data_IF_503657462246
#
_entry.id   IF_503657462246
#
_cell.length_a   1.000
_cell.length_b   1.000
_cell.length_c   1.000
_cell.angle_alpha   90.00
_cell.angle_beta   90.00
_cell.angle_gamma   90.00
#
_symmetry.space_group_name_H-M   'P 1'
#
loop_
_entity.id
_entity.type
_entity.pdbx_description
1 polymer ?
#
# COMPACT_ATOMS: atom_id res chain seq x y z
N UNK A 1 17.37 -96.77 7.68
CA UNK A 1 17.32 -95.27 6.45
C UNK A 1 16.84 -94.68 6.76
N UNK A 2 17.52 -93.36 7.10
CA UNK A 2 16.56 -92.04 7.74
C UNK A 2 16.24 -91.05 6.56
N UNK A 3 14.77 -90.97 6.55
CA UNK A 3 14.79 -89.78 5.86
C UNK A 3 14.89 -88.27 6.46
N UNK A 4 15.69 -87.30 6.47
CA UNK A 4 15.83 -85.84 6.72
C UNK A 4 14.77 -85.10 6.15
N UNK A 5 14.10 -84.79 7.03
CA UNK A 5 12.89 -83.74 6.07
C UNK A 5 13.51 -82.53 6.66
N UNK A 6 14.16 -81.88 5.62
CA UNK A 6 14.43 -79.91 6.03
C UNK A 6 13.22 -79.58 5.53
N UNK A 7 12.63 -78.86 6.64
CA UNK A 7 12.17 -77.40 6.73
C UNK A 7 12.34 -76.16 6.48
N UNK A 8 11.98 -75.83 5.26
CA UNK A 8 12.82 -74.37 4.97
C UNK A 8 11.30 -73.59 5.35
N UNK A 9 11.74 -72.56 6.36
CA UNK A 9 10.84 -71.37 7.06
C UNK A 9 10.74 -70.34 6.21
N UNK A 10 9.55 -70.06 5.51
CA UNK A 10 9.48 -68.44 4.82
C UNK A 10 8.97 -67.85 5.69
N UNK A 11 9.99 -66.65 5.78
CA UNK A 11 10.01 -65.07 6.72
C UNK A 11 9.33 -64.99 5.65
N UNK A 12 7.69 -64.49 5.68
CA UNK A 12 6.84 -63.49 5.02
C UNK A 12 7.15 -62.12 5.88
N UNK A 13 7.93 -61.60 5.01
CA UNK A 13 8.42 -59.69 5.44
C UNK A 13 7.14 -59.12 5.07
N UNK A 14 6.04 -58.87 5.48
CA UNK A 14 5.08 -57.43 5.81
C UNK A 14 5.30 -56.69 5.21
N UNK A 15 5.77 -55.77 4.21
CA UNK A 15 6.09 -54.76 3.57
C UNK A 15 4.90 -53.39 4.00
N UNK A 16 4.71 -52.89 5.09
CA UNK A 16 3.94 -52.08 5.33
C UNK A 16 3.83 -50.60 4.23
N UNK A 17 3.09 -50.61 3.19
CA UNK A 17 3.17 -49.38 2.46
C UNK A 17 2.64 -48.56 3.17
N UNK A 18 3.33 -47.42 3.47
CA UNK A 18 2.97 -46.22 3.77
C UNK A 18 2.26 -44.90 3.19
N UNK A 19 0.65 -45.35 2.90
CA UNK A 19 0.03 -44.73 2.21
C UNK A 19 0.40 -43.06 2.35
N UNK A 20 0.98 -42.34 1.93
CA UNK A 20 0.82 -40.85 2.28
C UNK A 20 -0.74 -40.48 1.38
N UNK A 21 -0.57 -40.23 2.68
CA UNK A 21 -2.59 -39.44 2.40
C UNK A 21 -2.11 -38.10 2.24
N UNK A 22 -1.60 -37.31 0.91
CA UNK A 22 -1.90 -35.85 0.26
C UNK A 22 -2.97 -35.16 1.10
N UNK A 23 -3.00 -34.37 1.87
CA UNK A 23 -3.85 -33.68 2.64
C UNK A 23 -4.04 -32.11 0.97
N UNK A 24 -5.48 -32.53 0.99
CA UNK A 24 -6.15 -31.42 -0.57
C UNK A 24 -6.96 -30.53 0.54
N UNK A 25 -7.01 -29.48 0.43
CA UNK A 25 -8.31 -28.59 0.73
C UNK A 25 -8.69 -27.42 -0.47
N UNK A 26 -9.98 -27.36 -0.12
CA UNK A 26 -10.57 -26.21 -1.36
C UNK A 26 -10.13 -24.49 -0.96
N UNK A 27 -10.05 -23.47 -1.60
CA UNK A 27 -9.91 -22.68 -0.99
C UNK A 27 -11.38 -21.95 -2.13
N UNK A 28 -11.84 -21.35 -1.90
CA UNK A 28 -12.85 -20.47 -2.15
C UNK A 28 -12.76 -19.13 -2.18
N UNK A 29 -12.85 -18.62 -3.77
CA UNK A 29 -12.88 -17.80 -3.65
C UNK A 29 -14.19 -16.31 -3.91
N UNK A 30 -14.07 -15.43 -3.49
CA UNK A 30 -15.42 -14.46 -3.37
C UNK A 30 -15.49 -13.25 -3.67
N UNK A 31 -15.69 -12.75 -5.04
CA UNK A 31 -15.47 -11.00 -5.12
C UNK A 31 -16.32 -10.70 -6.72
N UNK A 32 -17.13 -9.06 -6.61
CA UNK A 32 -17.59 -9.19 -7.46
C UNK A 32 -16.98 -7.68 -8.33
N UNK A 33 -17.39 -8.60 -9.31
CA UNK A 33 -16.54 -7.44 -10.50
C UNK A 33 -17.91 -6.29 -10.89
N UNK A 34 -17.60 -5.43 -11.18
CA UNK A 34 -18.49 -4.28 -11.20
C UNK A 34 -18.37 -3.36 -12.45
N UNK A 35 -19.14 -3.22 -13.54
CA UNK A 35 -18.90 -2.21 -14.82
C UNK A 35 -18.36 -0.91 -14.64
N UNK A 36 -18.41 -0.18 -13.33
CA UNK A 36 -18.64 1.28 -13.36
C UNK A 36 -18.04 1.78 -12.22
N UNK A 37 -17.12 2.61 -11.95
CA UNK A 37 -16.47 3.21 -10.69
C UNK A 37 -16.77 4.29 -11.30
N UNK A 38 -16.77 5.32 -9.72
CA UNK A 38 -17.44 6.68 -9.29
C UNK A 38 -16.23 7.40 -11.14
N UNK A 39 -16.66 8.74 -11.38
CA UNK A 39 -15.77 9.51 -12.46
C UNK A 39 -15.13 10.29 -11.48
N UNK A 40 -13.87 10.39 -11.20
CA UNK A 40 -13.08 11.19 -11.43
C UNK A 40 -12.79 12.83 -11.47
N UNK A 41 -13.12 13.56 -11.23
CA UNK A 41 -12.74 15.15 -11.61
C UNK A 41 -11.53 15.42 -12.33
N UNK A 42 -11.69 15.71 -13.27
CA UNK A 42 -10.65 16.10 -13.67
C UNK A 42 -9.46 17.23 -13.21
N UNK A 43 -9.76 18.32 -12.11
CA UNK A 43 -8.95 18.79 -11.15
C UNK A 43 -8.18 17.42 -10.78
N UNK A 44 -8.71 16.65 -9.72
CA UNK A 44 -8.51 15.96 -9.33
C UNK A 44 -7.53 14.50 -9.82
N UNK A 45 -7.33 14.47 -11.22
CA UNK A 45 -6.13 13.94 -11.86
C UNK A 45 -4.89 14.12 -12.12
N UNK A 46 -5.11 15.29 -12.24
CA UNK A 46 -3.27 16.19 -12.15
C UNK A 46 -3.51 17.36 -11.24
N UNK A 47 -2.85 17.17 -9.90
CA UNK A 47 -2.86 18.37 -9.07
C UNK A 47 -1.18 18.73 -8.98
N UNK A 48 -0.97 19.62 -8.35
CA UNK A 48 -0.11 20.32 -7.88
C UNK A 48 -0.16 20.88 -6.71
N UNK A 49 0.50 19.99 -6.13
CA UNK A 49 0.86 20.38 -3.98
C UNK A 49 1.04 21.16 -4.01
N UNK A 50 1.03 22.51 -3.66
CA UNK A 50 2.22 23.49 -3.06
C UNK A 50 2.59 22.85 -1.18
N UNK A 51 3.51 22.17 -0.91
CA UNK A 51 4.23 21.92 0.36
C UNK A 51 4.90 23.19 1.40
N UNK A 52 4.78 24.17 0.70
CA UNK A 52 5.33 25.28 0.81
C UNK A 52 7.08 25.50 1.44
N UNK A 53 7.45 26.74 1.67
CA UNK A 53 9.11 26.74 2.35
C UNK A 53 9.03 26.05 3.44
N UNK A 54 10.18 25.70 3.76
CA UNK A 54 9.97 25.13 4.96
C UNK A 54 11.56 24.82 5.36
N UNK A 55 12.00 25.40 6.86
CA UNK A 55 13.10 25.89 7.62
C UNK A 55 14.30 24.03 7.65
N UNK A 56 15.44 24.12 7.83
CA UNK A 56 15.94 22.92 7.88
C UNK A 56 16.25 22.62 9.15
N UNK A 57 15.67 24.22 9.86
CA UNK A 57 15.79 23.60 11.49
C UNK A 57 14.33 23.35 12.03
N UNK A 58 13.20 23.09 10.56
CA UNK A 58 11.77 22.59 11.50
C UNK A 58 12.09 20.74 11.15
N UNK A 59 13.34 20.49 11.08
CA UNK A 59 13.71 19.10 11.55
C UNK A 59 14.54 18.63 12.40
N UNK A 60 14.16 18.79 13.35
CA UNK A 60 15.21 18.51 14.83
C UNK A 60 15.75 17.42 15.10
N UNK A 61 15.28 16.33 14.31
CA UNK A 61 15.55 14.90 14.31
C UNK A 61 14.59 13.85 13.12
N UNK A 62 15.32 12.91 12.90
CA UNK A 62 14.67 11.87 11.98
C UNK A 62 13.51 11.23 12.04
N UNK A 63 12.50 11.58 11.50
CA UNK A 63 10.84 11.63 11.42
C UNK A 63 9.89 12.62 11.84
N UNK A 64 10.84 14.13 12.13
CA UNK A 64 10.45 15.39 12.08
C UNK A 64 9.69 15.79 10.41
N UNK A 65 8.25 16.25 10.74
CA UNK A 65 7.91 16.62 10.03
C UNK A 65 7.28 18.16 9.56
N UNK A 66 7.41 18.85 8.34
CA UNK A 66 7.11 20.09 8.10
C UNK A 66 6.56 20.27 6.59
N UNK A 67 5.95 21.37 6.57
CA UNK A 67 5.15 21.73 5.73
C UNK A 67 3.33 20.96 5.84
N UNK A 68 2.66 21.48 4.66
CA UNK A 68 1.54 21.00 4.87
C UNK A 68 0.52 20.85 3.68
N UNK A 69 0.67 20.50 2.53
CA UNK A 69 0.00 20.50 1.25
C UNK A 69 -1.69 19.13 1.51
N UNK A 70 -2.34 20.42 1.07
CA UNK A 70 -3.70 19.73 0.72
C UNK A 70 -4.16 19.06 -0.43
N UNK A 71 -4.19 17.78 -0.79
CA UNK A 71 -4.54 16.92 -1.50
C UNK A 71 -6.32 16.34 -1.70
N UNK A 72 -6.72 17.19 -2.65
CA UNK A 72 -8.66 16.89 -2.28
C UNK A 72 -8.95 16.16 -4.04
N UNK A 73 -9.55 14.90 -3.61
CA UNK A 73 -9.89 14.10 -4.94
C UNK A 73 -11.51 14.33 -4.70
N UNK A 74 -11.85 14.46 -6.10
CA UNK A 74 -13.36 14.45 -5.86
C UNK A 74 -13.66 13.19 -7.02
N UNK A 75 -15.17 12.64 -6.53
CA UNK A 75 -15.35 11.80 -6.93
C UNK A 75 -16.61 11.75 -7.33
N UNK A 76 -16.71 11.41 -8.47
CA UNK A 76 -18.68 11.66 -9.03
C UNK A 76 -19.58 10.48 -9.82
N UNK A 77 -20.52 10.72 -9.67
CA UNK A 77 -21.30 9.70 -10.75
C UNK A 77 -20.98 8.18 -10.39
N UNK A 78 -21.24 7.67 -9.00
CA UNK A 78 -20.71 6.82 -8.40
C UNK A 78 -21.69 5.77 -8.28
N UNK A 79 -21.94 4.73 -8.77
CA UNK A 79 -23.01 3.65 -8.97
C UNK A 79 -23.35 3.39 -7.61
N UNK A 80 -24.27 2.80 -7.52
CA UNK A 80 -25.04 2.27 -5.85
C UNK A 80 -24.26 1.37 -5.41
N UNK A 81 -24.07 0.74 -6.36
CA UNK A 81 -22.76 -0.61 -5.75
C UNK A 81 -21.48 -0.30 -5.30
N UNK A 82 -20.96 0.66 -5.56
CA UNK A 82 -20.00 1.07 -5.14
C UNK A 82 -19.99 2.33 -3.33
N UNK A 83 -20.07 1.99 -2.44
CA UNK A 83 -20.33 2.07 -1.40
C UNK A 83 -19.55 3.18 -0.16
N UNK A 84 -18.20 2.60 -0.88
CA UNK A 84 -17.13 3.08 0.33
C UNK A 84 -15.71 3.26 -1.09
N UNK A 85 -14.77 3.87 -0.56
CA UNK A 85 -13.38 3.87 -1.34
C UNK A 85 -12.46 3.93 -0.41
N UNK A 86 -11.41 3.89 -0.97
CA UNK A 86 -10.32 4.01 -0.63
C UNK A 86 -9.07 4.88 -1.39
N UNK A 87 -7.88 5.26 -0.89
CA UNK A 87 -6.68 5.74 -2.01
C UNK A 87 -5.93 5.41 -1.82
N UNK A 88 -4.79 4.90 -2.72
CA UNK A 88 -3.22 4.25 -2.44
C UNK A 88 -2.58 5.05 -3.12
N UNK A 89 -1.22 5.59 -2.63
CA UNK A 89 -0.49 6.57 -3.43
C UNK A 89 0.49 5.63 -3.50
N UNK A 90 0.62 5.70 -4.92
CA UNK A 90 2.19 4.92 -5.67
C UNK A 90 3.43 6.06 -5.97
N UNK A 91 4.65 5.37 -6.14
CA UNK A 91 5.59 6.11 -6.78
C UNK A 91 6.96 5.46 -6.36
N UNK A 92 8.10 6.55 -6.45
CA UNK A 92 9.57 5.75 -6.11
C UNK A 92 9.65 5.98 -4.32
N UNK A 93 9.81 4.83 -3.58
CA UNK A 93 10.08 4.80 -2.51
C UNK A 93 11.39 5.60 -2.30
N UNK A 94 11.53 6.30 -0.94
CA UNK A 94 12.49 6.63 -0.31
C UNK A 94 13.49 5.71 -0.02
N UNK A 95 14.92 5.62 0.11
CA UNK A 95 15.69 4.55 0.11
C UNK A 95 15.97 3.95 1.52
N UNK A 96 15.85 5.11 2.23
CA UNK A 96 15.63 5.07 3.68
C UNK A 96 14.87 5.02 4.64
N UNK A 97 13.86 4.88 4.15
CA UNK A 97 12.11 5.07 4.49
C UNK A 97 11.15 4.41 3.26
N UNK A 98 11.41 3.23 3.08
CA UNK A 98 10.00 2.50 1.75
C UNK A 98 8.46 3.13 2.24
N UNK A 99 8.50 3.83 3.10
CA UNK A 99 7.05 4.02 3.41
C UNK A 99 6.78 5.53 3.38
N UNK A 100 7.63 6.05 2.51
CA UNK A 100 7.68 7.79 2.31
C UNK A 100 7.97 7.32 0.48
N UNK A 101 7.48 8.35 -0.24
CA UNK A 101 7.51 8.79 -1.40
C UNK A 101 8.73 9.73 -1.61
N UNK A 102 9.90 9.18 -2.10
CA UNK A 102 11.26 9.51 -2.47
C UNK A 102 11.17 10.78 -3.66
N UNK A 103 12.14 11.97 -3.44
CA UNK A 103 12.36 13.06 -4.37
C UNK A 103 12.58 12.78 -5.43
N UNK A 104 12.10 13.59 -6.55
CA UNK A 104 12.33 13.64 -7.86
C UNK A 104 14.19 13.48 -7.84
N UNK A 105 14.56 12.71 -9.07
CA UNK A 105 16.03 13.21 -9.38
C UNK A 105 16.69 14.59 -9.55
N UNK A 106 15.67 15.39 -9.84
CA UNK A 106 16.41 16.52 -10.21
C UNK A 106 16.07 17.43 -8.69
N UNK A 107 15.57 17.20 -7.76
CA UNK A 107 15.58 17.66 -6.62
C UNK A 107 17.08 17.89 -5.87
N UNK A 108 17.56 18.59 -5.16
CA UNK A 108 18.87 18.93 -4.55
C UNK A 108 18.54 19.04 -3.21
N UNK A 109 17.80 18.51 -2.63
CA UNK A 109 17.55 19.02 -0.78
C UNK A 109 17.88 17.32 -0.35
N UNK A 110 18.52 17.23 0.64
CA UNK A 110 18.63 15.91 0.99
C UNK A 110 18.54 15.02 2.72
N UNK A 111 18.58 14.18 2.97
CA UNK A 111 17.36 13.54 3.83
C UNK A 111 16.15 13.82 4.40
N UNK A 112 15.72 14.42 2.91
CA UNK A 112 13.77 14.47 3.42
C UNK A 112 13.35 13.78 2.10
N UNK A 113 11.95 13.59 2.84
CA UNK A 113 11.36 12.76 1.66
C UNK A 113 9.65 13.41 1.79
N UNK A 114 8.93 12.33 0.96
CA UNK A 114 7.43 13.28 1.24
C UNK A 114 6.11 12.29 2.25
N UNK A 115 6.33 12.55 3.31
CA UNK A 115 5.09 11.49 4.00
C UNK A 115 3.45 12.06 3.43
N UNK A 116 2.33 10.56 3.76
CA UNK A 116 1.57 10.64 2.86
C UNK A 116 0.38 11.26 4.35
N UNK A 117 -1.03 11.60 4.45
CA UNK A 117 -1.45 11.65 5.88
C UNK A 117 -2.82 11.08 5.58
N UNK A 118 -3.26 10.79 6.23
CA UNK A 118 -5.34 10.78 5.96
C UNK A 118 -6.04 12.16 6.33
N UNK A 119 -6.89 12.34 6.30
CA UNK A 119 -7.52 13.94 6.47
C UNK A 119 -7.78 14.51 7.57
N UNK A 120 -7.35 13.70 8.84
CA UNK A 120 -6.93 14.27 10.02
C UNK A 120 -5.47 14.92 9.98
N UNK A 121 -4.88 14.60 9.32
CA UNK A 121 -3.31 15.31 8.85
C UNK A 121 -2.17 14.79 10.38
N UNK A 122 -2.52 14.12 10.52
CA UNK A 122 -1.63 13.01 11.58
C UNK A 122 -1.74 11.60 11.32
N UNK A 123 -2.74 10.81 10.84
CA UNK A 123 -1.79 9.39 10.77
C UNK A 123 -1.71 9.00 9.35
N UNK A 124 -0.40 8.68 9.50
CA UNK A 124 0.34 8.18 8.18
C UNK A 124 -0.18 7.12 7.29
N UNK A 125 -0.24 7.71 6.13
CA UNK A 125 -0.71 6.33 4.78
C UNK A 125 0.66 6.35 4.60
N UNK A 126 1.26 4.96 4.55
CA UNK A 126 2.52 3.91 4.28
C UNK A 126 2.27 4.01 2.23
N UNK A 127 3.08 4.32 1.56
CA UNK A 127 3.57 4.54 0.66
C UNK A 127 3.29 2.85 -0.57
N UNK A 128 1.79 2.73 -1.10
CA UNK A 128 1.18 1.63 -1.74
C UNK A 128 0.79 1.23 -0.95
N UNK A 129 0.27 1.62 0.20
CA UNK A 129 -0.83 1.03 0.93
C UNK A 129 -2.28 1.92 0.81
N UNK A 130 -2.93 1.40 1.15
CA UNK A 130 -4.63 1.79 0.90
C UNK A 130 -4.78 2.75 2.37
N UNK A 131 -5.63 3.99 1.96
CA UNK A 131 -6.03 4.74 3.46
C UNK A 131 -7.13 4.25 3.58
N UNK A 132 -7.63 4.48 5.25
CA UNK A 132 -9.10 4.49 5.93
C UNK A 132 -10.44 4.40 4.55
N UNK A 133 -10.75 3.90 4.72
CA UNK A 133 -11.83 3.92 3.86
C UNK A 133 -13.14 4.81 4.34
N UNK A 134 -13.67 5.51 2.92
CA UNK A 134 -14.80 6.69 2.79
C UNK A 134 -15.82 6.14 2.45
N UNK A 135 -16.94 6.65 3.33
CA UNK A 135 -18.15 6.02 2.55
C UNK A 135 -18.53 7.07 1.27
N UNK A 136 -19.49 6.36 0.44
CA UNK A 136 -19.60 6.99 -0.71
C UNK A 136 -21.06 7.45 -1.22
N UNK A 137 -21.40 8.56 -1.42
CA UNK A 137 -22.75 8.96 -1.87
C UNK A 137 -22.45 8.86 -3.34
N UNK A 138 -23.99 8.07 -3.96
CA UNK A 138 -24.20 7.93 -5.48
C UNK A 138 -25.01 8.83 -5.61
N UNK A 139 -25.56 9.90 -4.88
CA UNK A 139 -26.34 11.34 -5.40
C UNK A 139 -25.62 12.26 -5.53
N UNK A 140 -24.33 12.20 -4.70
CA UNK A 140 -23.33 13.62 -4.46
C UNK A 140 -22.24 13.59 -4.84
N UNK A 141 -21.37 14.93 -5.23
CA UNK A 141 -19.87 14.70 -4.96
C UNK A 141 -19.14 13.89 -3.83
N UNK A 142 -18.41 13.50 -4.11
CA UNK A 142 -17.80 12.75 -2.75
C UNK A 142 -15.71 13.42 -3.09
N UNK A 143 -16.22 13.94 -2.03
CA UNK A 143 -14.93 15.04 -1.70
C UNK A 143 -13.94 13.78 -0.66
N UNK A 144 -12.60 13.11 -0.99
CA UNK A 144 -11.67 12.74 -0.23
C UNK A 144 -10.38 14.02 -0.31
N UNK A 145 -10.08 13.50 1.29
CA UNK A 145 -8.88 14.80 1.95
C UNK A 145 -8.26 14.17 2.37
N UNK A 146 -6.58 14.54 1.75
CA UNK A 146 -5.45 13.66 2.64
C UNK A 146 -4.70 15.20 2.45
N UNK A 147 -3.05 14.82 2.97
CA UNK A 147 -2.37 15.44 3.21
C UNK A 147 -0.79 14.93 2.97
N UNK A 148 -0.09 16.07 2.49
CA UNK A 148 1.17 15.98 2.41
C UNK A 148 2.26 16.50 2.87
N UNK A 149 3.40 16.19 3.20
CA UNK A 149 4.65 17.01 4.01
C UNK A 149 5.72 16.16 3.90
N UNK A 150 6.90 17.11 3.82
CA UNK A 150 7.95 16.93 4.08
C UNK A 150 8.58 15.98 5.54
N UNK A 151 8.82 15.07 5.24
CA UNK A 151 9.46 14.14 6.66
C UNK A 151 10.81 14.11 6.47
N UNK A 152 11.33 14.16 7.53
CA UNK A 152 13.14 14.06 7.50
C UNK A 152 13.38 12.60 7.75
N UNK A 153 14.26 12.05 6.46
CA UNK A 153 15.07 10.31 6.64
C UNK A 153 16.48 10.21 7.41
N UNK A 154 16.95 11.65 7.73
CA UNK A 154 18.33 11.91 8.44
C UNK A 154 18.19 12.53 9.35
N UNK A 155 19.25 12.59 10.29
CA UNK A 155 19.53 13.57 11.13
C UNK A 155 20.16 15.05 10.82
N UNK A 156 20.34 15.00 10.05
CA UNK A 156 20.21 16.24 9.00
C UNK A 156 19.42 16.44 7.87
N UNK A 157 18.93 17.57 7.52
CA UNK A 157 18.68 17.76 6.06
C UNK A 157 19.24 18.87 5.47
N UNK A 158 19.42 18.83 4.06
CA UNK A 158 20.47 19.59 3.66
C UNK A 158 19.38 20.16 2.86
N UNK A 159 19.32 21.97 2.60
CA UNK A 159 18.77 22.47 1.37
C UNK A 159 18.69 22.51 0.26
N UNK A 160 17.45 22.73 -0.01
CA UNK A 160 17.61 22.58 -1.66
C UNK A 160 15.80 22.35 -2.32
N UNK A 161 15.94 22.48 -3.48
CA UNK A 161 14.66 22.02 -4.37
C UNK A 161 14.39 20.15 -3.62
N UNK A 162 12.68 20.47 -3.26
CA UNK A 162 12.11 19.37 -2.31
C UNK A 162 11.12 18.68 -3.76
N UNK A 163 11.09 18.71 -5.10
CA UNK A 163 9.59 17.85 -5.79
C UNK A 163 9.62 16.48 -6.11
N UNK A 164 8.55 15.94 -5.78
CA UNK A 164 8.59 14.82 -5.60
C UNK A 164 6.93 14.41 -6.72
N UNK A 165 6.99 13.01 -7.21
CA UNK A 165 5.94 12.88 -7.82
C UNK A 165 5.26 11.78 -7.71
N UNK A 166 3.88 11.42 -7.37
CA UNK A 166 3.05 10.33 -7.05
C UNK A 166 2.03 9.94 -7.95
N UNK A 167 2.08 8.46 -7.78
CA UNK A 167 0.77 8.34 -8.42
C UNK A 167 -0.22 8.06 -7.41
N UNK A 168 -2.01 8.09 -7.99
CA UNK A 168 -2.59 7.39 -6.88
C UNK A 168 -3.68 6.33 -7.78
N UNK A 169 -4.48 5.58 -6.88
CA UNK A 169 -5.24 4.71 -7.25
C UNK A 169 -6.11 4.24 -6.67
N UNK A 170 -7.62 5.06 -6.94
CA UNK A 170 -8.74 4.99 -5.89
C UNK A 170 -9.49 3.03 -5.95
N UNK A 171 -9.95 2.55 -4.70
CA UNK A 171 -10.00 1.47 -4.84
C UNK A 171 -11.22 1.50 -3.72
N UNK A 172 -12.43 0.77 -4.51
CA UNK A 172 -13.70 0.44 -4.12
C UNK A 172 -14.04 -0.75 -3.79
N UNK A 173 -15.08 -1.12 -2.52
CA UNK A 173 -15.67 -1.86 -1.94
C UNK A 173 -17.18 -1.75 -1.96
#
# INVERSE_FOLDING_TARGET
MNKKIIAIAILAGSAFASVAHAASGTINFTGNVTAATCTIDTGSKNQTVALGTVGTTDFPTAGSTSGNGQITMVLSACPAGATQASVSFGGPADASNGNLLKLDSTATATGVAIALFEDDGSTSIPLGQPSKTHPLSSTEQNALTYFAKYQSTAATVGEGTANATADFTVLYN
#
